data_IF_712028819176
#
_entry.id   IF_712028819176
#
_cell.length_a   1.000
_cell.length_b   1.000
_cell.length_c   1.000
_cell.angle_alpha   90.00
_cell.angle_beta   90.00
_cell.angle_gamma   90.00
#
_symmetry.space_group_name_H-M   'P 1'
#
loop_
_entity.id
_entity.type
_entity.pdbx_description
1 polymer ?
#
# COMPACT_ATOMS: atom_id res chain seq x y z
N UNK A 1 -15.24 19.30 14.47
CA UNK A 1 -15.26 18.13 14.84
C UNK A 1 -14.85 17.98 16.14
N UNK A 2 -15.24 16.76 16.90
CA UNK A 2 -14.74 16.11 18.18
C UNK A 2 -14.08 15.08 17.48
N UNK A 3 -12.39 15.69 17.78
CA UNK A 3 -11.56 14.47 17.40
C UNK A 3 -11.55 13.32 17.60
N UNK A 4 -12.32 12.82 18.83
CA UNK A 4 -13.03 11.19 18.29
C UNK A 4 -14.00 10.79 17.37
N UNK A 5 -14.76 12.12 17.07
CA UNK A 5 -15.56 11.37 16.13
C UNK A 5 -14.87 11.29 14.60
N UNK A 6 -13.67 11.76 14.37
CA UNK A 6 -13.02 12.12 12.87
C UNK A 6 -12.55 10.67 13.15
N UNK A 7 -11.56 10.32 14.00
CA UNK A 7 -11.22 8.66 14.05
C UNK A 7 -12.58 7.89 13.77
N UNK A 8 -13.37 8.05 14.45
CA UNK A 8 -14.56 6.77 14.41
C UNK A 8 -15.02 7.09 12.87
N UNK A 9 -15.18 7.69 11.90
CA UNK A 9 -15.58 7.94 10.63
C UNK A 9 -14.40 7.58 10.01
N UNK A 10 -13.39 7.64 10.62
CA UNK A 10 -11.75 7.02 9.61
C UNK A 10 -11.42 5.62 10.08
N UNK A 11 -12.10 4.92 11.16
CA UNK A 11 -12.51 4.10 10.98
C UNK A 11 -13.19 3.09 10.34
N UNK A 12 -14.37 4.03 10.35
CA UNK A 12 -15.78 3.29 9.34
C UNK A 12 -15.46 3.35 7.68
N UNK A 13 -14.56 4.19 7.19
CA UNK A 13 -14.37 4.26 5.82
C UNK A 13 -13.06 3.00 6.05
N UNK A 14 -12.09 3.03 6.29
CA UNK A 14 -10.47 2.05 6.85
C UNK A 14 -11.80 0.91 6.50
N UNK A 15 -12.12 0.18 7.60
CA UNK A 15 -13.31 -0.98 7.66
C UNK A 15 -13.79 -1.38 6.45
N UNK A 16 -14.54 -0.42 5.72
CA UNK A 16 -15.38 -0.82 5.31
C UNK A 16 -14.92 -1.10 3.48
N UNK A 17 -13.90 -0.61 3.53
CA UNK A 17 -12.72 -0.61 2.23
C UNK A 17 -12.23 -1.81 2.39
N UNK A 18 -11.72 -1.97 3.59
CA UNK A 18 -11.23 -3.36 3.91
C UNK A 18 -11.95 -4.52 3.82
N UNK A 19 -12.81 -4.34 3.79
CA UNK A 19 -14.10 -5.22 3.51
C UNK A 19 -14.44 -5.77 1.82
N UNK A 20 -14.78 -4.04 1.30
CA UNK A 20 -14.66 -4.52 -0.13
C UNK A 20 -13.96 -4.61 -0.70
N UNK A 21 -12.60 -4.49 -0.44
CA UNK A 21 -11.32 -5.09 -1.05
C UNK A 21 -11.24 -6.34 -0.90
N UNK A 22 -11.89 -7.15 0.15
CA UNK A 22 -11.61 -8.68 0.54
C UNK A 22 -12.24 -9.19 -0.67
N UNK A 23 -13.85 -8.96 -0.43
CA UNK A 23 -14.46 -9.38 -1.38
C UNK A 23 -14.44 -9.18 -2.70
N UNK A 24 -13.17 -8.43 -3.25
CA UNK A 24 -13.46 -7.93 -4.65
C UNK A 24 -11.61 -8.99 -5.10
N UNK A 25 -11.27 -8.65 -4.29
CA UNK A 25 -9.76 -9.74 -4.30
C UNK A 25 -10.03 -10.93 -4.52
N UNK A 26 -10.98 -11.32 -3.11
CA UNK A 26 -11.78 -12.59 -3.73
C UNK A 26 -12.10 -13.24 -4.57
N UNK A 27 -13.31 -12.76 -5.09
CA UNK A 27 -13.97 -12.87 -5.83
C UNK A 27 -12.89 -12.89 -7.25
N UNK A 28 -11.86 -12.18 -7.85
CA UNK A 28 -10.82 -12.28 -8.38
C UNK A 28 -10.28 -13.59 -8.25
N UNK A 29 -9.49 -14.03 -7.22
CA UNK A 29 -8.79 -15.08 -6.92
C UNK A 29 -9.48 -16.71 -7.24
N UNK A 30 -10.87 -16.29 -6.86
CA UNK A 30 -11.61 -17.40 -7.04
C UNK A 30 -12.30 -17.63 -8.99
N UNK A 31 -12.58 -16.31 -9.39
CA UNK A 31 -12.91 -16.23 -10.61
C UNK A 31 -11.85 -17.15 -11.47
N UNK A 32 -10.52 -16.60 -11.27
CA UNK A 32 -9.16 -17.06 -12.02
C UNK A 32 -9.09 -18.42 -11.49
N UNK A 33 -8.98 -19.07 -10.54
CA UNK A 33 -8.88 -20.66 -10.16
C UNK A 33 -9.89 -21.55 -10.90
N UNK A 34 -11.31 -21.19 -11.08
CA UNK A 34 -12.34 -21.34 -11.58
C UNK A 34 -12.26 -21.58 -13.13
N UNK A 35 -11.54 -20.82 -13.75
CA UNK A 35 -10.93 -20.62 -15.14
C UNK A 35 -10.22 -21.39 -15.97
N UNK A 36 -9.20 -21.69 -14.53
CA UNK A 36 -7.80 -21.95 -14.71
C UNK A 36 -8.36 -23.52 -14.44
N UNK A 37 -9.24 -23.79 -13.57
CA UNK A 37 -9.08 -25.26 -13.52
C UNK A 37 -10.28 -26.42 -14.22
N UNK A 38 -10.98 -25.51 -14.88
CA UNK A 38 -12.24 -26.19 -15.78
C UNK A 38 -11.73 -27.43 -16.69
N UNK A 39 -12.02 -28.43 -16.74
CA UNK A 39 -11.82 -29.61 -17.52
C UNK A 39 -12.84 -29.50 -18.62
N UNK A 40 -12.17 -30.67 -19.73
CA UNK A 40 -12.99 -30.95 -20.98
C UNK A 40 -14.28 -32.01 -20.73
N UNK A 41 -15.16 -31.08 -20.88
CA UNK A 41 -16.33 -32.17 -20.56
C UNK A 41 -16.38 -33.29 -21.58
N UNK A 42 -17.52 -33.93 -21.21
CA UNK A 42 -17.72 -35.33 -21.58
C UNK A 42 -18.52 -34.96 -22.99
N UNK A 43 -19.08 -35.78 -24.22
CA UNK A 43 -19.12 -35.31 -25.17
C UNK A 43 -20.66 -35.14 -25.22
N UNK A 44 -21.68 -35.42 -24.54
CA UNK A 44 -22.77 -35.18 -24.41
C UNK A 44 -23.16 -33.74 -23.93
N UNK A 45 -22.27 -33.06 -23.07
CA UNK A 45 -22.22 -31.66 -22.79
C UNK A 45 -21.59 -30.46 -23.56
N UNK A 46 -20.64 -30.97 -24.65
CA UNK A 46 -19.73 -30.80 -25.13
C UNK A 46 -21.29 -30.63 -26.37
N UNK A 47 -21.64 -31.15 -26.79
CA UNK A 47 -22.97 -31.32 -27.70
C UNK A 47 -23.84 -29.97 -27.36
N UNK A 48 -24.23 -29.88 -25.80
CA UNK A 48 -24.98 -28.69 -25.62
C UNK A 48 -24.57 -27.46 -25.29
N UNK A 49 -22.96 -27.10 -26.08
CA UNK A 49 -22.51 -26.17 -26.21
C UNK A 49 -21.78 -25.63 -24.82
N UNK A 50 -21.67 -26.41 -23.94
CA UNK A 50 -20.30 -26.52 -22.92
C UNK A 50 -18.82 -26.96 -23.22
N UNK A 51 -17.98 -25.50 -23.37
CA UNK A 51 -16.29 -25.87 -23.02
C UNK A 51 -15.89 -26.03 -22.49
N UNK A 52 -16.36 -26.13 -20.74
CA UNK A 52 -15.61 -26.14 -19.46
C UNK A 52 -16.46 -26.60 -18.71
N UNK A 53 -15.81 -27.69 -17.83
CA UNK A 53 -16.72 -28.07 -16.67
C UNK A 53 -15.57 -28.42 -15.57
N UNK A 54 -16.44 -28.11 -13.99
CA UNK A 54 -15.94 -28.08 -12.89
C UNK A 54 -16.73 -28.76 -12.09
N UNK A 55 -16.49 -29.34 -11.26
CA UNK A 55 -17.06 -30.22 -10.00
C UNK A 55 -15.88 -30.03 -8.72
N UNK A 56 -16.84 -29.14 -8.18
CA UNK A 56 -16.55 -28.47 -6.51
C UNK A 56 -17.30 -29.09 -5.39
N UNK A 57 -16.83 -28.95 -4.35
CA UNK A 57 -17.19 -29.91 -2.97
C UNK A 57 -17.27 -28.04 -2.21
N UNK A 58 -18.22 -27.69 -1.41
CA UNK A 58 -18.21 -26.85 -0.23
C UNK A 58 -19.51 -26.83 0.57
N UNK A 59 -19.65 -26.85 1.82
CA UNK A 59 -20.66 -26.06 2.95
C UNK A 59 -21.59 -27.64 3.07
N UNK A 60 -20.83 -28.66 2.63
CA UNK A 60 -21.94 -30.05 2.57
C UNK A 60 -22.33 -30.42 1.02
N UNK A 61 -22.48 -29.63 0.45
CA UNK A 61 -22.84 -30.03 -0.91
C UNK A 61 -21.64 -29.91 -2.17
N UNK A 62 -22.62 -30.55 -3.35
CA UNK A 62 -21.90 -30.86 -4.51
C UNK A 62 -21.63 -29.52 -5.42
N UNK A 63 -20.87 -29.03 -6.26
CA UNK A 63 -21.44 -28.09 -7.47
C UNK A 63 -20.94 -28.02 -8.58
N UNK A 64 -21.73 -28.44 -9.80
CA UNK A 64 -21.23 -28.75 -10.82
C UNK A 64 -21.33 -27.20 -11.80
N UNK A 65 -20.11 -26.76 -12.09
CA UNK A 65 -20.08 -25.27 -13.16
C UNK A 65 -20.03 -25.72 -14.15
N UNK A 66 -20.46 -25.23 -14.88
CA UNK A 66 -20.37 -25.36 -16.58
C UNK A 66 -20.37 -23.93 -17.34
N UNK A 67 -19.07 -23.77 -17.94
CA UNK A 67 -18.77 -23.10 -18.88
C UNK A 67 -19.68 -23.26 -20.17
N UNK A 68 -20.29 -22.13 -20.77
CA UNK A 68 -20.49 -21.77 -21.81
C UNK A 68 -19.68 -21.65 -23.30
N UNK A 69 -19.39 -21.87 -24.21
CA UNK A 69 -18.97 -21.24 -25.40
C UNK A 69 -19.24 -20.54 -25.97
N UNK A 70 -20.26 -20.08 -26.63
CA UNK A 70 -21.35 -18.94 -26.83
C UNK A 70 -22.57 -18.58 -25.52
N UNK A 71 -23.15 -19.77 -25.36
CA UNK A 71 -24.20 -19.51 -23.94
C UNK A 71 -25.51 -20.08 -24.04
N UNK A 72 -26.39 -20.18 -23.07
CA UNK A 72 -26.90 -21.62 -22.82
C UNK A 72 -28.31 -21.77 -23.80
N UNK A 73 -29.06 -23.02 -24.29
CA UNK A 73 -29.86 -23.11 -24.52
C UNK A 73 -30.99 -22.10 -24.38
N UNK A 74 -31.07 -21.54 -23.13
CA UNK A 74 -32.13 -20.98 -22.37
C UNK A 74 -31.61 -19.86 -21.81
N UNK A 75 -31.89 -18.68 -21.80
CA UNK A 75 -31.04 -17.41 -21.40
C UNK A 75 -32.20 -17.46 -19.82
N UNK A 76 -30.97 -17.73 -18.34
CA UNK A 76 -31.55 -17.63 -16.94
C UNK A 76 -32.44 -16.58 -17.12
N UNK A 77 -33.27 -16.95 -16.09
CA UNK A 77 -34.16 -15.28 -15.47
C UNK A 77 -33.04 -14.56 -14.35
N UNK A 78 -32.43 -14.93 -13.96
CA UNK A 78 -31.36 -14.03 -13.12
C UNK A 78 -29.75 -14.67 -13.46
N UNK A 79 -28.98 -13.61 -13.52
CA UNK A 79 -27.55 -13.57 -14.11
C UNK A 79 -27.25 -12.37 -13.08
N UNK A 80 -26.04 -13.51 -12.16
CA UNK A 80 -25.24 -12.53 -11.23
C UNK A 80 -23.61 -11.87 -11.68
N UNK A 81 -24.06 -10.39 -11.51
CA UNK A 81 -22.97 -9.37 -12.34
C UNK A 81 -22.03 -8.95 -11.05
N UNK A 82 -20.89 -10.15 -11.29
CA UNK A 82 -19.88 -8.99 -10.26
C UNK A 82 -18.94 -8.05 -10.53
N UNK A 83 -19.43 -7.01 -10.56
CA UNK A 83 -19.25 -5.82 -10.75
C UNK A 83 -19.34 -4.84 -9.55
N UNK A 84 -20.21 -5.00 -8.19
CA UNK A 84 -20.26 -4.05 -7.21
C UNK A 84 -19.22 -4.22 -6.05
N UNK A 85 -18.55 -5.47 -6.05
CA UNK A 85 -17.27 -5.56 -5.52
C UNK A 85 -16.29 -4.52 -5.87
N UNK A 86 -15.99 -4.59 -6.93
CA UNK A 86 -14.88 -3.30 -7.99
C UNK A 86 -15.40 -2.18 -7.43
N UNK A 87 -15.92 -1.73 -7.83
CA UNK A 87 -17.31 -0.33 -7.38
C UNK A 87 -16.82 -0.34 -6.21
N UNK A 88 -17.05 -0.78 -5.46
CA UNK A 88 -17.68 -0.12 -3.31
C UNK A 88 -16.56 -0.63 -3.27
N UNK A 89 -14.88 -1.20 -3.91
CA UNK A 89 -13.84 -1.00 -3.13
C UNK A 89 -13.10 0.34 -3.56
N UNK A 90 -13.63 0.48 -5.17
CA UNK A 90 -12.97 1.83 -5.56
C UNK A 90 -13.98 3.14 -4.81
N UNK A 91 -14.74 3.14 -4.73
CA UNK A 91 -15.56 4.28 -4.04
C UNK A 91 -15.35 4.50 -2.79
N UNK A 92 -14.93 3.38 -1.84
CA UNK A 92 -14.19 3.64 -0.56
C UNK A 92 -12.85 3.77 -0.62
N UNK A 93 -12.58 3.54 -1.21
CA UNK A 93 -10.78 3.70 -1.01
C UNK A 93 -10.89 4.94 -1.63
N UNK A 94 -11.37 5.86 -2.47
CA UNK A 94 -11.59 7.00 -3.01
C UNK A 94 -12.13 8.08 -1.74
N UNK A 95 -13.19 7.56 -1.13
CA UNK A 95 -13.24 8.20 0.31
C UNK A 95 -12.03 8.26 1.18
N UNK A 96 -11.88 7.50 1.38
CA UNK A 96 -10.54 6.86 1.95
C UNK A 96 -9.30 7.61 2.18
N UNK A 97 -8.93 8.14 0.73
CA UNK A 97 -7.78 9.05 -0.10
C UNK A 97 -8.05 10.07 0.62
N UNK A 98 -9.67 11.00 -0.01
CA UNK A 98 -9.65 11.95 0.45
C UNK A 98 -9.64 12.32 2.00
N UNK A 99 -10.52 11.51 2.84
CA UNK A 99 -10.73 11.75 4.01
C UNK A 99 -9.15 11.87 4.53
N UNK A 100 -8.17 10.80 4.60
CA UNK A 100 -7.21 10.98 5.10
C UNK A 100 -5.76 11.57 4.67
N UNK A 101 -5.81 11.45 3.16
CA UNK A 101 -4.75 12.31 2.57
C UNK A 101 -5.12 14.15 1.82
N UNK A 102 -6.22 14.08 1.62
CA UNK A 102 -6.54 15.26 0.97
C UNK A 102 -6.75 16.31 1.85
N UNK A 103 -8.13 15.82 2.97
CA UNK A 103 -8.47 16.33 4.24
C UNK A 103 -7.08 16.96 5.36
N UNK A 104 -6.47 16.09 5.65
CA UNK A 104 -5.37 16.13 6.04
C UNK A 104 -4.12 15.88 5.58
N UNK A 105 -3.91 16.75 3.95
CA UNK A 105 -2.90 16.55 3.02
C UNK A 105 -0.78 17.13 3.37
N UNK A 106 -1.28 18.18 4.48
CA UNK A 106 -0.42 18.84 5.60
C UNK A 106 0.07 17.22 6.62
N UNK A 107 -0.22 16.86 6.66
CA UNK A 107 -0.23 15.74 7.64
C UNK A 107 -0.02 14.44 6.84
N UNK A 108 -0.02 14.19 5.91
CA UNK A 108 -0.06 12.52 5.48
C UNK A 108 0.33 12.96 4.13
N UNK A 109 0.19 13.51 3.27
CA UNK A 109 0.46 13.96 1.64
C UNK A 109 2.05 14.81 1.51
N UNK A 110 2.13 15.78 2.16
CA UNK A 110 2.94 16.68 2.08
C UNK A 110 4.28 16.42 2.94
N UNK A 111 5.44 16.24 2.05
CA UNK A 111 6.81 16.10 3.18
C UNK A 111 7.46 17.60 2.26
N UNK A 112 7.53 18.88 2.95
CA UNK A 112 8.47 19.49 2.45
C UNK A 112 10.16 19.31 2.14
N UNK A 113 10.73 18.33 2.74
CA UNK A 113 11.58 17.75 2.73
C UNK A 113 12.09 17.03 0.81
N UNK A 114 11.13 16.47 0.64
CA UNK A 114 10.45 15.98 -1.12
C UNK A 114 10.39 16.74 -1.86
N UNK A 115 9.51 17.79 -1.98
CA UNK A 115 8.77 18.96 -2.56
C UNK A 115 7.92 20.37 -1.58
N UNK A 116 8.14 21.29 -1.66
CA UNK A 116 7.27 21.99 -0.95
C UNK A 116 5.86 22.22 -1.49
N UNK A 117 4.87 22.07 -1.57
CA UNK A 117 3.61 21.77 -1.99
C UNK A 117 2.59 22.39 -1.34
N UNK A 118 1.84 23.68 -1.89
CA UNK A 118 0.33 23.73 -1.12
C UNK A 118 -0.25 23.16 -1.09
N UNK A 119 -1.43 22.81 -0.01
CA UNK A 119 -2.38 21.87 -0.27
C UNK A 119 -3.31 21.75 -1.58
N UNK A 120 -3.36 22.66 -1.89
CA UNK A 120 -4.16 22.38 -3.41
C UNK A 120 -3.87 21.71 -4.71
N UNK A 121 -2.34 21.98 -4.66
CA UNK A 121 -1.24 21.60 -5.64
C UNK A 121 -0.97 19.99 -5.12
N UNK A 122 -0.51 19.90 -4.36
CA UNK A 122 -0.48 18.26 -3.74
C UNK A 122 -1.78 17.64 -3.83
N UNK A 123 -3.35 18.26 -3.77
CA UNK A 123 -4.38 17.33 -3.99
C UNK A 123 -4.61 17.25 -5.42
N UNK A 124 -4.31 18.32 -6.70
CA UNK A 124 -4.52 18.80 -7.58
C UNK A 124 -3.45 17.32 -8.34
N UNK A 125 -1.90 17.76 -8.18
CA UNK A 125 -1.35 16.45 -8.65
C UNK A 125 -1.59 15.18 -8.76
N UNK A 126 -2.31 14.75 -7.09
CA UNK A 126 -2.75 13.24 -6.75
C UNK A 126 -3.40 12.98 -7.81
N UNK A 127 -4.93 13.25 -7.48
CA UNK A 127 -6.14 13.44 -8.85
C UNK A 127 -5.55 13.24 -10.14
N UNK A 128 -4.71 14.20 -10.90
CA UNK A 128 -4.22 14.34 -12.03
C UNK A 128 -2.98 13.63 -12.54
N UNK A 129 -2.23 13.18 -11.45
CA UNK A 129 -1.63 11.83 -11.95
C UNK A 129 -1.84 10.58 -11.64
N UNK A 130 -3.16 10.22 -10.98
CA UNK A 130 -4.03 9.09 -10.99
C UNK A 130 -4.80 8.64 -12.03
N UNK A 131 -5.32 9.87 -12.40
CA UNK A 131 -6.13 10.35 -13.96
C UNK A 131 -5.08 10.36 -15.08
N UNK A 132 -4.07 11.12 -15.25
CA UNK A 132 -3.19 10.37 -16.48
C UNK A 132 -2.93 8.86 -16.36
N UNK A 133 -2.29 8.64 -14.98
CA UNK A 133 -1.45 7.31 -15.12
C UNK A 133 -3.02 6.33 -15.59
N UNK A 134 -4.47 6.35 -15.59
CA UNK A 134 -5.38 5.47 -16.40
C UNK A 134 -5.29 6.16 -17.62
N UNK A 135 -5.65 7.13 -18.18
CA UNK A 135 -5.57 7.63 -19.51
C UNK A 135 -4.03 6.82 -19.98
N UNK A 136 -2.93 7.36 -20.01
CA UNK A 136 -1.52 6.09 -20.29
C UNK A 136 -1.88 4.69 -20.24
N UNK A 137 -2.58 3.94 -19.43
CA UNK A 137 -2.61 3.00 -19.98
C UNK A 137 -3.70 2.51 -20.86
N UNK A 138 -4.90 3.11 -20.86
CA UNK A 138 -5.74 2.92 -21.42
C UNK A 138 -5.52 2.66 -23.07
N UNK A 139 -4.60 3.94 -23.60
CA UNK A 139 -3.09 4.47 -24.46
C UNK A 139 -2.78 2.99 -24.61
N UNK A 140 -2.02 2.70 -23.75
CA UNK A 140 -1.13 0.82 -24.23
C UNK A 140 -1.94 0.11 -24.27
N UNK A 141 -2.95 -0.11 -23.71
CA UNK A 141 -3.94 -1.34 -24.30
C UNK A 141 -4.29 -1.11 -25.22
N UNK A 142 -4.47 -0.20 -26.56
CA UNK A 142 -5.02 0.35 -27.40
C UNK A 142 -4.04 0.43 -28.66
N UNK A 143 -2.54 0.23 -27.90
CA UNK A 143 -1.30 1.09 -28.97
C UNK A 143 -1.10 -0.72 -29.76
N UNK A 144 -0.31 -0.67 -30.46
CA UNK A 144 0.08 -2.06 -31.16
C UNK A 144 1.03 -3.01 -30.22
N UNK A 145 1.71 -2.12 -29.32
CA UNK A 145 2.41 -3.23 -28.38
C UNK A 145 1.96 -4.36 -28.12
N UNK A 146 0.82 -4.12 -27.54
CA UNK A 146 -0.17 -5.64 -27.84
C UNK A 146 0.02 -6.88 -28.32
N UNK A 147 0.77 -6.64 -29.38
CA UNK A 147 0.76 -7.81 -30.44
C UNK A 147 2.59 -8.46 -29.67
N UNK A 148 3.10 -7.79 -29.21
CA UNK A 148 4.19 -8.67 -28.20
C UNK A 148 4.11 -8.46 -26.88
N UNK A 149 3.67 -9.51 -26.34
CA UNK A 149 3.54 -9.76 -24.57
C UNK A 149 4.99 -9.16 -23.99
N UNK A 150 6.20 -9.83 -24.55
CA UNK A 150 7.45 -9.73 -23.60
C UNK A 150 7.08 -7.54 -23.64
N UNK A 151 7.16 -7.14 -25.07
CA UNK A 151 7.15 -5.40 -24.96
C UNK A 151 6.19 -5.13 -24.24
N UNK A 152 5.06 -5.58 -24.12
CA UNK A 152 3.70 -4.89 -23.63
C UNK A 152 4.44 -5.04 -22.30
N UNK A 153 5.03 -5.97 -21.34
CA UNK A 153 5.34 -6.24 -20.09
C UNK A 153 6.43 -5.00 -19.85
N UNK A 154 7.58 -5.37 -20.41
CA UNK A 154 8.51 -4.31 -20.16
C UNK A 154 8.14 -3.12 -19.97
N UNK A 155 7.30 -2.45 -21.46
CA UNK A 155 6.73 -0.93 -21.47
C UNK A 155 5.59 -0.91 -19.99
N UNK A 156 4.82 -1.96 -19.34
CA UNK A 156 4.05 -1.87 -18.14
C UNK A 156 4.96 -1.89 -17.22
N UNK A 157 6.40 -2.16 -16.85
CA UNK A 157 7.15 -2.44 -15.81
C UNK A 157 7.86 -0.82 -15.63
N UNK A 158 8.27 0.06 -17.12
CA UNK A 158 8.64 1.28 -17.35
C UNK A 158 7.47 1.95 -16.65
N UNK A 159 6.37 1.95 -16.96
CA UNK A 159 5.38 3.42 -16.69
C UNK A 159 4.80 2.48 -15.22
N UNK A 160 5.04 1.66 -14.58
CA UNK A 160 5.06 1.74 -13.13
C UNK A 160 5.91 2.42 -12.58
N UNK A 161 7.10 1.84 -13.10
CA UNK A 161 8.51 2.65 -12.23
C UNK A 161 8.92 4.47 -12.25
N UNK A 162 7.96 4.74 -13.74
CA UNK A 162 8.16 6.56 -13.97
C UNK A 162 6.93 7.10 -12.72
N UNK A 163 5.46 6.12 -12.62
CA UNK A 163 4.76 6.75 -11.82
C UNK A 163 5.04 6.51 -10.29
N UNK A 164 5.46 5.67 -9.74
CA UNK A 164 6.09 5.23 -8.60
C UNK A 164 7.14 6.90 -8.27
N UNK A 165 8.19 6.97 -9.22
CA UNK A 165 9.61 7.30 -9.47
C UNK A 165 8.70 9.03 -9.23
N UNK A 166 7.66 9.17 -9.94
CA UNK A 166 7.43 11.14 -9.86
C UNK A 166 6.51 10.83 -8.56
N UNK A 167 5.57 9.83 -7.92
CA UNK A 167 4.65 10.05 -6.42
C UNK A 167 5.91 10.08 -5.06
N UNK A 168 7.06 9.46 -5.47
CA UNK A 168 8.22 8.82 -4.11
C UNK A 168 8.90 10.44 -4.52
N UNK A 169 8.87 11.25 -5.26
CA UNK A 169 9.51 12.69 -5.59
C UNK A 169 8.86 14.23 -5.39
N UNK A 170 7.02 13.90 -5.16
CA UNK A 170 6.52 14.60 -5.15
C UNK A 170 5.50 14.71 -3.61
N UNK A 171 5.91 13.22 -3.38
CA UNK A 171 5.02 13.24 -1.82
C UNK A 171 5.24 12.64 -0.69
N UNK A 172 4.93 12.64 0.47
CA UNK A 172 5.73 12.19 1.60
C UNK A 172 5.25 10.38 1.08
N UNK A 173 6.34 9.43 1.68
CA UNK A 173 6.76 8.30 1.55
C UNK A 173 5.73 7.41 1.45
N UNK A 174 4.87 8.03 2.55
CA UNK A 174 2.92 7.01 2.89
C UNK A 174 2.39 7.83 1.62
N UNK A 175 2.54 8.74 1.14
CA UNK A 175 1.41 9.54 0.11
C UNK A 175 1.39 9.15 -1.01
N UNK A 176 2.89 9.00 -1.34
CA UNK A 176 3.35 7.71 -2.80
C UNK A 176 2.82 6.89 -3.12
N UNK A 177 3.09 5.56 -1.83
CA UNK A 177 2.75 4.17 -2.09
C UNK A 177 1.39 4.30 -2.07
N UNK A 178 0.50 4.85 -1.20
CA UNK A 178 -1.01 5.26 -1.53
C UNK A 178 -1.37 5.39 -2.99
N UNK A 179 -0.93 6.88 -3.39
CA UNK A 179 -1.03 7.24 -5.02
C UNK A 179 -0.91 6.42 -5.73
N UNK A 180 0.25 4.99 -5.59
CA UNK A 180 0.54 4.23 -6.31
C UNK A 180 -0.79 2.96 -5.97
N UNK A 181 -0.63 2.94 -5.31
CA UNK A 181 -2.40 1.98 -4.94
C UNK A 181 -3.58 2.24 -5.72
N UNK A 182 -3.81 3.67 -5.26
CA UNK A 182 -5.02 4.66 -5.71
C UNK A 182 -4.98 4.35 -7.29
N UNK A 183 -3.78 4.08 -7.65
CA UNK A 183 -3.46 4.39 -9.28
C UNK A 183 -3.93 2.78 -9.56
N UNK A 184 -2.97 1.97 -8.88
CA UNK A 184 -3.06 0.47 -9.79
C UNK A 184 -4.86 0.31 -9.84
N UNK A 185 -5.49 0.27 -8.77
CA UNK A 185 -6.92 0.21 -8.16
C UNK A 185 -7.99 0.93 -9.07
N UNK A 186 -7.50 2.48 -9.75
CA UNK A 186 -7.99 3.15 -10.45
C UNK A 186 -8.26 2.43 -11.75
N UNK A 187 -6.96 1.50 -12.48
CA UNK A 187 -6.75 1.07 -13.37
C UNK A 187 -7.70 -0.36 -13.19
N UNK A 188 -7.59 -1.10 -12.13
CA UNK A 188 -8.61 -2.12 -12.00
C UNK A 188 -9.79 -2.09 -12.33
N UNK A 189 -10.49 -0.93 -11.19
CA UNK A 189 -11.98 -0.55 -11.75
C UNK A 189 -12.55 -0.34 -13.02
N UNK A 190 -11.40 0.88 -13.65
CA UNK A 190 -11.57 1.17 -15.27
C UNK A 190 -11.63 0.20 -16.09
N UNK A 191 -11.09 -0.79 -15.74
CA UNK A 191 -11.10 -2.16 -16.69
C UNK A 191 -12.80 -2.82 -16.56
N UNK A 192 -12.90 -3.23 -15.36
CA UNK A 192 -14.18 -3.55 -15.04
C UNK A 192 -15.62 -2.90 -15.77
N UNK A 193 -15.53 -1.15 -15.31
CA UNK A 193 -16.37 -0.71 -15.83
C UNK A 193 -16.46 -0.19 -17.20
N UNK A 194 -15.11 -0.08 -17.86
CA UNK A 194 -15.16 0.69 -19.33
C UNK A 194 -15.31 -0.57 -20.59
N UNK A 195 -14.55 -2.16 -19.93
CA UNK A 195 -14.57 -2.69 -20.85
C UNK A 195 -15.37 -4.48 -20.90
N UNK A 196 -15.09 -4.45 -19.07
CA UNK A 196 -15.82 -6.00 -18.81
C UNK A 196 -17.16 -6.23 -19.01
N UNK A 197 -17.42 -5.32 -17.87
CA UNK A 197 -19.09 -5.36 -17.90
C UNK A 197 -19.93 -4.61 -18.90
N UNK A 198 -19.61 -3.77 -19.81
CA UNK A 198 -20.18 -3.33 -21.07
C UNK A 198 -19.88 -4.73 -22.44
N UNK A 199 -18.64 -5.20 -22.35
CA UNK A 199 -18.71 -6.41 -23.20
C UNK A 199 -19.52 -7.59 -22.93
N UNK A 200 -19.63 -8.41 -21.29
CA UNK A 200 -20.71 -9.12 -20.56
C UNK A 200 -22.38 -8.49 -21.46
N UNK A 201 -22.58 -7.62 -21.56
CA UNK A 201 -23.90 -7.01 -21.82
C UNK A 201 -24.26 -6.93 -22.98
N UNK A 202 -22.95 -6.86 -23.75
CA UNK A 202 -22.99 -7.02 -25.47
C UNK A 202 -23.43 -8.57 -25.86
N UNK A 203 -22.27 -9.14 -24.99
CA UNK A 203 -22.47 -10.76 -25.10
C UNK A 203 -24.14 -11.27 -24.66
N UNK A 204 -24.15 -10.98 -23.96
CA UNK A 204 -25.46 -11.57 -23.14
C UNK A 204 -26.99 -11.09 -23.76
N UNK A 205 -26.73 -9.60 -24.56
CA UNK A 205 -28.39 -9.48 -25.77
C UNK A 205 -27.68 -10.04 -26.64
N UNK A 206 -26.93 -10.15 -27.36
CA UNK A 206 -26.63 -11.16 -28.49
C UNK A 206 -27.55 -12.61 -28.31
N UNK A 207 -26.58 -12.89 -27.35
CA UNK A 207 -27.11 -14.42 -26.97
C UNK A 207 -28.98 -14.38 -26.84
N UNK A 208 -29.42 -13.38 -26.27
CA UNK A 208 -30.73 -13.60 -26.09
C UNK A 208 -31.55 -13.25 -27.02
N UNK A 209 -30.77 -12.44 -28.05
CA UNK A 209 -31.81 -12.29 -29.37
C UNK A 209 -31.06 -13.08 -30.33
N UNK A 210 -30.64 -14.16 -30.21
CA UNK A 210 -30.24 -15.55 -31.24
C UNK A 210 -29.26 -14.78 -32.38
N UNK A 211 -28.47 -13.75 -31.53
CA UNK A 211 -27.51 -12.95 -32.90
C UNK A 211 -26.31 -13.92 -32.64
N UNK A 212 -25.41 -13.75 -33.63
CA UNK A 212 -24.17 -14.66 -33.67
C UNK A 212 -22.97 -13.67 -32.59
N UNK A 213 -22.44 -14.36 -31.82
CA UNK A 213 -21.99 -13.41 -30.57
C UNK A 213 -20.26 -12.97 -31.17
N UNK A 214 -20.15 -11.74 -31.18
CA UNK A 214 -18.72 -11.53 -31.45
C UNK A 214 -18.15 -11.28 -30.40
N UNK A 215 -16.98 -12.47 -30.52
CA UNK A 215 -15.80 -12.95 -29.32
C UNK A 215 -14.77 -11.44 -28.77
N UNK A 216 -14.80 -10.40 -29.52
CA UNK A 216 -14.19 -9.78 -29.36
C UNK A 216 -14.11 -8.64 -27.78
N UNK A 217 -15.05 -8.51 -27.65
CA UNK A 217 -15.33 -7.37 -26.60
C UNK A 217 -15.01 -9.01 -25.30
N UNK A 218 -15.11 -9.87 -25.15
CA UNK A 218 -15.00 -11.13 -24.11
C UNK A 218 -13.49 -11.37 -24.05
N UNK A 219 -12.84 -11.37 -24.93
CA UNK A 219 -11.07 -11.26 -25.24
C UNK A 219 -11.29 -10.53 -24.63
N UNK A 220 -11.00 -8.80 -25.31
CA UNK A 220 -10.41 -7.59 -24.17
C UNK A 220 -11.04 -8.00 -22.95
N UNK A 221 -11.83 -7.94 -22.67
CA UNK A 221 -12.45 -8.06 -20.96
C UNK A 221 -11.46 -9.64 -20.47
N UNK A 222 -11.20 -10.77 -20.76
CA UNK A 222 -10.67 -11.45 -20.16
C UNK A 222 -9.19 -10.91 -20.18
N UNK A 223 -8.46 -10.67 -21.55
CA UNK A 223 -7.26 -9.66 -21.10
C UNK A 223 -7.09 -8.66 -20.14
N UNK A 224 -8.23 -7.71 -20.06
CA UNK A 224 -7.91 -6.97 -19.05
C UNK A 224 -8.28 -7.53 -17.15
N UNK A 225 -9.27 -8.70 -17.16
CA UNK A 225 -8.82 -9.35 -16.15
C UNK A 225 -7.38 -10.04 -15.86
N UNK A 226 -7.02 -10.66 -16.92
CA UNK A 226 -5.76 -11.28 -16.21
C UNK A 226 -4.73 -9.84 -15.51
N UNK A 227 -4.40 -8.58 -16.40
CA UNK A 227 -3.96 -7.42 -15.64
C UNK A 227 -4.19 -7.66 -14.37
N UNK A 228 -5.62 -7.30 -14.00
CA UNK A 228 -6.25 -7.31 -12.79
C UNK A 228 -5.99 -7.90 -11.51
N UNK A 229 -5.83 -9.62 -12.35
CA UNK A 229 -5.54 -10.89 -11.14
C UNK A 229 -3.60 -10.69 -10.98
N UNK A 230 -3.15 -10.50 -12.14
CA UNK A 230 -1.48 -9.47 -11.71
C UNK A 230 -1.30 -8.54 -10.73
N UNK A 231 -2.24 -7.89 -10.64
CA UNK A 231 -2.42 -6.88 -9.61
C UNK A 231 -2.56 -6.56 -8.24
N UNK A 232 -3.46 -7.87 -8.51
CA UNK A 232 -4.09 -8.22 -6.96
C UNK A 232 -3.14 -8.71 -5.74
N UNK A 233 -1.84 -8.91 -6.01
CA UNK A 233 -1.25 -9.21 -4.70
C UNK A 233 -0.40 -7.55 -4.72
N UNK A 234 0.07 -7.32 -5.48
CA UNK A 234 0.95 -6.06 -5.54
C UNK A 234 0.09 -4.81 -4.77
N UNK A 235 -1.39 -4.58 -5.36
CA UNK A 235 -2.37 -3.94 -4.85
C UNK A 235 -2.62 -4.15 -2.76
N UNK A 236 -2.20 -5.64 -2.73
CA UNK A 236 -2.95 -5.72 -1.28
C UNK A 236 -1.57 -5.29 -0.73
N UNK A 237 -0.01 -5.04 -1.37
CA UNK A 237 0.93 -4.65 -0.12
C UNK A 237 0.96 -3.32 -0.15
N UNK A 238 0.61 -2.59 -1.21
CA UNK A 238 0.19 -1.31 -1.25
C UNK A 238 -0.88 -0.66 0.08
N UNK A 239 -1.86 -1.48 0.17
CA UNK A 239 -2.51 -1.50 1.19
C UNK A 239 -2.32 -1.41 2.58
N UNK A 240 -1.40 -2.18 2.92
CA UNK A 240 -0.52 -2.81 4.44
C UNK A 240 0.54 -1.43 4.77
N UNK A 241 1.39 -0.92 3.14
CA UNK A 241 2.61 -0.78 3.08
C UNK A 241 3.11 0.30 3.95
N UNK A 242 1.67 1.19 4.55
CA UNK A 242 2.35 2.30 5.69
C UNK A 242 2.71 1.89 6.79
N UNK A 243 1.95 0.34 7.41
CA UNK A 243 2.55 -0.08 8.60
C UNK A 243 4.68 -0.37 8.37
N UNK A 244 4.82 -0.69 7.56
CA UNK A 244 6.50 -0.33 7.40
C UNK A 244 7.35 0.31 7.01
N UNK A 245 7.87 1.29 7.84
CA UNK A 245 8.60 2.52 7.60
C UNK A 245 9.90 2.40 6.84
N UNK A 246 10.53 1.09 7.55
CA UNK A 246 12.09 0.93 6.66
C UNK A 246 11.80 0.64 4.97
N UNK A 247 10.38 0.66 4.46
CA UNK A 247 10.31 0.44 3.07
C UNK A 247 10.07 1.76 2.40
N UNK A 248 9.04 2.49 3.21
CA UNK A 248 8.63 3.97 2.62
C UNK A 248 9.59 4.82 2.86
N UNK A 249 9.96 5.00 4.09
CA UNK A 249 11.02 6.17 4.34
C UNK A 249 12.20 6.31 3.65
N UNK A 250 12.95 4.90 3.24
CA UNK A 250 14.07 4.35 2.51
C UNK A 250 14.56 5.28 1.56
N UNK A 251 15.40 5.68 1.19
CA UNK A 251 15.61 6.78 0.32
C UNK A 251 15.66 6.46 -1.03
N UNK A 252 15.64 4.75 -1.70
CA UNK A 252 15.27 4.41 -2.89
C UNK A 252 13.69 3.43 -2.93
N UNK A 253 12.39 4.39 -1.87
CA UNK A 253 11.35 3.83 -1.46
C UNK A 253 10.83 3.08 -3.21
N UNK A 254 10.95 3.83 -3.78
CA UNK A 254 10.23 3.84 -5.31
C UNK A 254 10.52 3.07 -5.63
N UNK A 255 11.93 2.14 -5.87
CA UNK A 255 12.56 1.00 -6.27
C UNK A 255 12.32 -0.23 -5.36
N UNK A 256 12.32 0.14 -4.63
CA UNK A 256 11.95 -1.18 -3.28
C UNK A 256 10.00 -1.37 -3.64
N UNK A 257 9.93 -0.63 -3.62
CA UNK A 257 8.12 -0.68 -3.58
C UNK A 257 7.87 -1.04 -5.39
N UNK A 258 8.92 -0.66 -6.54
CA UNK A 258 8.39 -1.40 -7.86
C UNK A 258 9.04 -2.77 -7.73
N UNK A 259 9.88 -3.11 -7.34
CA UNK A 259 10.58 -4.68 -6.81
C UNK A 259 9.41 -5.67 -5.70
N UNK A 260 9.23 -4.67 -4.90
CA UNK A 260 8.24 -5.80 -4.31
C UNK A 260 6.52 -5.94 -5.05
N UNK A 261 6.27 -4.61 -5.58
CA UNK A 261 5.42 -5.03 -6.61
C UNK A 261 5.72 -6.20 -7.72
N UNK A 262 6.70 -6.26 -8.59
CA UNK A 262 7.14 -7.01 -9.30
C UNK A 262 7.27 -8.64 -8.67
N UNK A 263 7.96 -8.69 -7.47
CA UNK A 263 8.42 -9.87 -7.20
C UNK A 263 6.96 -10.61 -6.39
N UNK A 264 5.69 -9.86 -6.20
CA UNK A 264 4.21 -10.35 -5.86
C UNK A 264 3.86 -10.56 -6.85
N UNK A 265 4.01 -9.87 -7.95
CA UNK A 265 2.85 -10.11 -9.26
C UNK A 265 3.57 -11.49 -9.83
N UNK A 266 5.36 -11.39 -9.80
CA UNK A 266 5.58 -13.18 -9.84
C UNK A 266 5.14 -14.04 -9.27
N UNK A 267 4.99 -14.04 -8.19
CA UNK A 267 4.77 -15.52 -6.88
C UNK A 267 3.35 -15.40 -7.23
N UNK A 268 2.66 -14.38 -7.86
CA UNK A 268 0.91 -14.56 -8.44
C UNK A 268 1.46 -15.26 -9.85
N UNK A 269 1.87 -15.49 -10.57
CA UNK A 269 2.41 -16.38 -11.69
C UNK A 269 2.45 -17.47 -11.08
N UNK A 270 3.03 -18.27 -10.14
CA UNK A 270 2.77 -19.53 -10.04
C UNK A 270 1.57 -20.21 -9.53
N UNK A 271 0.96 -19.85 -8.89
CA UNK A 271 -0.70 -19.27 -8.07
C UNK A 271 -1.15 -19.67 -10.13
N UNK A 272 -1.34 -19.11 -10.92
CA UNK A 272 -2.06 -18.86 -12.32
C UNK A 272 -1.53 -20.09 -12.55
N UNK A 273 -0.16 -20.92 -12.84
CA UNK A 273 0.19 -21.63 -13.49
C UNK A 273 -0.19 -23.09 -12.66
N UNK A 274 -0.08 -23.30 -11.60
CA UNK A 274 -0.75 -24.33 -10.86
C UNK A 274 -2.07 -24.27 -11.13
N UNK A 275 -2.92 -23.72 -10.91
CA UNK A 275 -3.94 -23.56 -11.45
C UNK A 275 -4.33 -24.15 -12.39
N UNK A 276 -3.69 -23.95 -13.60
CA UNK A 276 -3.81 -24.82 -14.82
C UNK A 276 -3.09 -25.59 -15.23
N UNK A 277 -2.82 -26.48 -13.90
CA UNK A 277 -2.21 -27.65 -13.85
C UNK A 277 -0.54 -28.17 -13.73
N UNK A 278 -0.17 -26.90 -14.14
CA UNK A 278 1.52 -26.80 -14.50
C UNK A 278 2.45 -26.19 -12.87
N UNK A 279 2.86 -27.53 -12.51
CA UNK A 279 3.61 -27.37 -11.26
C UNK A 279 4.94 -27.09 -11.66
N UNK A 280 4.93 -25.71 -11.41
CA UNK A 280 6.66 -25.05 -11.15
C UNK A 280 7.11 -24.40 -9.86
N UNK A 281 7.51 -24.99 -8.84
CA UNK A 281 7.82 -24.54 -7.49
C UNK A 281 8.98 -23.58 -7.72
N UNK A 282 9.95 -23.90 -8.44
CA UNK A 282 10.76 -22.77 -8.65
C UNK A 282 10.18 -21.86 -8.45
N UNK A 283 9.04 -21.19 -9.55
CA UNK A 283 8.79 -20.03 -9.93
C UNK A 283 8.48 -19.55 -8.20
N UNK A 284 7.90 -20.26 -7.54
CA UNK A 284 7.51 -19.53 -6.10
C UNK A 284 9.21 -19.26 -5.24
N UNK A 285 9.98 -20.63 -5.24
CA UNK A 285 11.27 -20.48 -4.64
C UNK A 285 11.84 -19.35 -4.87
N UNK A 286 11.80 -19.08 -6.39
CA UNK A 286 12.92 -17.97 -6.82
C UNK A 286 12.50 -16.56 -6.35
N UNK A 287 10.81 -16.61 -6.52
CA UNK A 287 9.72 -15.29 -5.62
C UNK A 287 10.51 -15.22 -3.97
N UNK A 288 10.52 -16.18 -3.47
CA UNK A 288 10.58 -16.12 -1.93
C UNK A 288 11.92 -15.78 -1.92
N UNK A 289 12.64 -16.06 -2.31
CA UNK A 289 14.30 -15.71 -2.04
C UNK A 289 14.26 -14.17 -2.50
N UNK A 290 14.09 -14.23 -3.81
CA UNK A 290 14.35 -12.69 -4.25
C UNK A 290 13.41 -11.57 -2.98
N UNK A 291 12.42 -11.65 -2.72
CA UNK A 291 11.93 -11.15 -1.27
C UNK A 291 12.62 -11.33 0.27
N UNK A 292 13.19 -12.52 -0.32
CA UNK A 292 14.36 -12.60 0.78
C UNK A 292 15.30 -11.94 0.85
N UNK A 293 15.98 -11.91 -0.12
CA UNK A 293 17.43 -10.84 -0.42
C UNK A 293 17.00 -9.73 -0.19
N UNK A 294 15.88 -9.21 -0.79
CA UNK A 294 15.29 -7.84 -1.20
C UNK A 294 15.13 -7.30 0.77
N UNK A 295 14.60 -8.18 1.43
CA UNK A 295 14.54 -8.09 3.17
C UNK A 295 15.87 -7.94 3.61
N UNK A 296 16.81 -8.46 3.30
CA UNK A 296 18.05 -8.62 3.90
C UNK A 296 19.11 -7.40 3.56
N UNK A 297 18.68 -6.78 1.98
CA UNK A 297 19.09 -5.86 1.54
C UNK A 297 19.29 -4.63 2.33
N UNK A 298 17.75 -4.39 2.49
CA UNK A 298 17.15 -3.13 3.26
C UNK A 298 17.83 -2.81 5.05
N UNK A 299 17.37 -4.40 5.26
CA UNK A 299 17.69 -4.24 7.23
C UNK A 299 19.31 -4.30 6.88
N UNK A 300 20.22 -4.81 6.20
CA UNK A 300 21.63 -4.03 6.05
C UNK A 300 22.26 -3.30 5.89
N UNK A 301 21.39 -2.34 4.98
CA UNK A 301 21.78 -1.18 4.84
C UNK A 301 21.19 -0.31 5.77
N UNK A 302 20.28 -0.56 6.92
CA UNK A 302 19.70 0.09 7.68
C UNK A 302 20.82 0.51 8.77
N UNK A 303 21.20 -1.01 9.45
CA UNK A 303 22.62 -1.49 10.54
C UNK A 303 23.51 -0.60 9.78
N UNK A 304 24.09 -0.47 8.93
CA UNK A 304 25.16 -0.11 8.32
C UNK A 304 25.16 1.43 8.51
N UNK A 305 24.17 2.22 8.36
CA UNK A 305 23.92 3.31 8.80
C UNK A 305 24.07 4.00 10.13
N UNK A 306 23.32 3.36 11.12
CA UNK A 306 23.98 3.58 12.15
C UNK A 306 24.70 3.38 13.07
N UNK A 307 25.69 2.76 12.17
CA UNK A 307 27.19 2.07 12.53
C UNK A 307 27.78 3.72 12.38
N UNK A 308 27.42 3.89 11.28
CA UNK A 308 29.15 4.51 10.23
C UNK A 308 28.78 6.36 11.27
N UNK A 309 30.09 6.11 11.50
CA UNK A 309 30.26 7.93 12.08
C UNK A 309 30.24 9.31 11.12
N UNK A 310 29.27 9.81 11.02
CA UNK A 310 28.99 11.07 10.40
C UNK A 310 29.57 11.80 11.27
N UNK A 311 30.59 12.06 10.81
CA UNK A 311 31.78 13.61 10.86
C UNK A 311 31.04 14.35 11.06
N UNK A 312 30.05 15.33 12.22
CA UNK A 312 29.51 16.27 12.44
C UNK A 312 30.55 17.71 12.41
N UNK A 313 30.68 18.70 11.72
CA UNK A 313 31.85 19.50 11.66
C UNK A 313 31.38 20.55 12.94
N UNK A 314 31.65 20.10 13.95
CA UNK A 314 31.32 21.31 15.00
C UNK A 314 31.83 22.76 14.49
N UNK A 315 30.94 23.54 14.35
CA UNK A 315 31.18 24.94 14.74
C UNK A 315 30.87 25.37 15.83
N UNK A 316 31.97 25.56 16.92
CA UNK A 316 31.94 25.78 18.23
C UNK A 316 31.34 27.26 18.80
N UNK A 317 30.55 26.82 20.08
CA UNK A 317 30.34 28.10 20.37
C UNK A 317 30.67 27.53 22.36
N UNK A 318 31.84 27.97 22.74
CA UNK A 318 32.28 27.77 23.88
C UNK A 318 31.39 28.50 24.66
N UNK A 319 30.45 28.28 25.94
CA UNK A 319 29.85 29.19 26.94
C UNK A 319 30.58 28.86 28.45
N UNK A 320 30.78 29.39 29.12
CA UNK A 320 31.85 29.23 30.13
C UNK A 320 30.57 28.32 31.69
N UNK A 321 31.40 27.51 32.49
CA UNK A 321 31.23 27.11 33.63
C UNK A 321 31.41 28.76 34.35
N UNK A 322 30.03 28.42 34.96
CA UNK A 322 30.43 29.25 36.59
C UNK A 322 29.95 28.53 37.92
N UNK A 323 30.65 27.74 38.78
CA UNK A 323 30.32 27.13 39.60
C UNK A 323 29.18 28.02 40.50
N UNK A 324 28.25 27.63 41.35
CA UNK A 324 27.62 27.93 42.94
C UNK A 324 27.25 27.09 43.59
N UNK A 325 27.42 26.99 44.49
CA UNK A 325 27.45 25.70 46.08
C UNK A 325 25.81 25.14 46.27
N UNK A 326 25.45 24.32 46.51
CA UNK A 326 25.02 23.63 47.25
C UNK A 326 23.35 24.31 47.95
N UNK A 327 22.89 24.34 48.18
CA UNK A 327 21.46 23.74 49.15
C UNK A 327 20.68 22.79 49.26
N UNK A 328 20.58 21.85 49.86
CA UNK A 328 20.07 20.63 50.08
C UNK A 328 18.64 20.97 50.64
N UNK A 329 17.70 20.08 49.89
CA UNK A 329 16.54 19.18 51.08
C UNK A 329 15.44 19.13 49.83
N UNK A 330 14.81 18.15 49.74
CA UNK A 330 13.63 17.45 49.64
C UNK A 330 13.16 16.60 48.88
N UNK A 331 12.63 15.33 49.37
CA UNK A 331 12.38 13.84 48.36
C UNK A 331 12.78 13.20 47.49
N UNK A 332 13.40 12.77 47.53
CA UNK A 332 14.41 12.23 45.74
C UNK A 332 12.95 11.26 45.18
N UNK A 333 12.47 11.94 43.95
CA UNK A 333 12.43 11.48 42.99
C UNK A 333 13.36 11.39 42.35
N UNK A 334 13.73 9.87 41.64
CA UNK A 334 15.16 10.01 41.05
C UNK A 334 15.61 10.85 40.38
N UNK A 335 16.69 11.76 40.54
CA UNK A 335 17.24 12.79 40.05
C UNK A 335 17.52 11.85 38.14
N UNK A 336 17.06 12.85 37.57
CA UNK A 336 17.85 12.58 36.07
C UNK A 336 19.13 12.86 36.08
N UNK A 337 19.42 12.31 35.56
CA UNK A 337 21.74 12.68 35.09
C UNK A 337 21.26 13.85 33.90
N UNK A 338 22.33 14.53 34.11
CA UNK A 338 22.37 15.60 33.05
C UNK A 338 21.95 15.10 31.35
N UNK A 339 22.84 13.99 31.30
CA UNK A 339 21.99 13.61 29.73
C UNK A 339 20.45 12.57 29.79
N UNK A 340 19.84 12.37 30.55
CA UNK A 340 18.57 12.08 30.79
C UNK A 340 17.72 13.39 30.37
N UNK A 341 18.07 14.54 31.30
CA UNK A 341 17.75 15.60 31.12
C UNK A 341 17.48 16.18 29.39
N UNK A 342 18.89 16.01 29.04
CA UNK A 342 18.83 16.85 27.63
C UNK A 342 18.01 15.76 26.76
N UNK A 343 18.21 14.32 26.90
CA UNK A 343 17.39 13.69 25.96
C UNK A 343 15.90 13.58 26.40
N UNK A 344 15.22 14.21 27.58
CA UNK A 344 13.82 14.72 27.82
C UNK A 344 13.53 15.68 27.17
N UNK A 345 14.42 16.82 26.84
CA UNK A 345 14.14 18.23 26.20
C UNK A 345 14.35 17.86 24.96
N UNK A 346 14.89 16.70 24.09
CA UNK A 346 14.71 16.78 22.94
C UNK A 346 13.55 16.24 22.56
N UNK A 347 13.06 15.33 23.21
CA UNK A 347 11.64 14.76 23.53
C UNK A 347 10.53 15.13 23.66
N UNK A 348 10.57 16.36 24.55
CA UNK A 348 9.29 17.23 24.94
C UNK A 348 9.26 18.18 23.88
N UNK A 349 10.83 18.70 22.84
CA UNK A 349 10.36 19.85 21.81
C UNK A 349 10.06 19.22 20.44
N UNK A 350 10.44 18.05 20.28
CA UNK A 350 9.91 16.88 18.93
C UNK A 350 9.30 16.27 18.58
N UNK A 351 8.38 15.18 20.04
CA UNK A 351 7.46 14.89 20.26
C UNK A 351 6.80 15.03 20.96
N UNK A 352 6.64 16.17 21.98
CA UNK A 352 5.90 16.48 23.31
C UNK A 352 4.49 16.71 22.73
N UNK A 353 4.57 17.74 21.15
CA UNK A 353 3.48 18.00 20.83
C UNK A 353 1.96 17.19 20.52
N UNK A 354 2.80 16.17 20.11
CA UNK A 354 1.80 14.60 19.49
C UNK A 354 1.64 13.97 20.87
N UNK A 355 2.52 13.51 21.47
CA UNK A 355 3.10 12.19 22.45
C UNK A 355 2.94 12.91 23.87
N UNK A 356 2.22 13.59 23.97
CA UNK A 356 1.94 14.12 25.65
C UNK A 356 0.40 13.24 26.16
N UNK A 357 0.29 13.64 27.28
CA UNK A 357 -0.99 13.64 28.27
C UNK A 357 -2.13 14.79 27.26
N UNK A 358 -1.76 15.87 26.90
CA UNK A 358 -1.96 16.83 26.78
C UNK A 358 -1.45 17.25 25.65
N UNK A 359 -1.80 16.94 24.30
CA UNK A 359 -1.22 16.93 22.64
C UNK A 359 -1.72 18.51 22.30
N UNK A 360 -1.19 18.98 21.79
CA UNK A 360 -1.30 20.53 21.48
C UNK A 360 -1.25 20.87 20.09
N UNK A 361 -0.91 19.45 19.44
CA UNK A 361 -1.17 19.27 17.34
C UNK A 361 -2.38 19.78 17.09
N UNK A 362 -2.56 20.00 15.64
CA UNK A 362 -3.74 20.61 15.19
C UNK A 362 -4.43 19.08 14.79
N UNK A 363 -3.43 18.30 14.39
CA UNK A 363 -4.31 17.25 13.67
C UNK A 363 -4.18 15.79 15.10
N UNK A 364 -3.33 15.74 15.52
CA UNK A 364 -3.26 14.46 16.53
C UNK A 364 -3.39 15.14 18.25
N UNK A 365 -4.50 15.32 18.44
CA UNK A 365 -5.33 15.79 19.76
C UNK A 365 -5.35 14.57 20.38
N UNK A 366 -5.01 13.30 20.29
CA UNK A 366 -4.35 12.03 20.97
C UNK A 366 -3.29 11.34 20.48
N UNK A 367 -2.66 10.96 21.76
CA UNK A 367 -1.47 10.62 21.24
C UNK A 367 -1.40 9.52 20.62
N UNK A 368 -0.85 9.32 19.61
CA UNK A 368 -0.84 8.23 18.39
C UNK A 368 -0.02 6.77 19.19
N UNK A 369 -1.02 5.86 19.12
CA UNK A 369 -0.84 3.98 20.02
C UNK A 369 -0.98 4.42 20.75
N UNK A 370 -1.45 5.59 22.06
CA UNK A 370 -0.98 5.64 23.17
C UNK A 370 0.21 5.93 23.91
N UNK A 371 1.11 6.20 22.98
CA UNK A 371 2.34 6.46 23.28
C UNK A 371 2.50 7.83 24.10
N UNK A 372 2.57 8.29 25.32
CA UNK A 372 2.82 9.35 25.32
C UNK A 372 4.23 9.31 26.66
N UNK A 373 4.99 10.65 26.33
CA UNK A 373 6.35 11.09 26.53
C UNK A 373 6.81 11.96 27.98
N UNK A 374 5.30 12.40 28.79
CA UNK A 374 5.68 13.92 29.29
C UNK A 374 6.87 13.60 30.48
N UNK A 375 6.70 11.81 30.92
CA UNK A 375 8.32 11.69 32.14
C UNK A 375 9.15 10.72 31.73
N UNK A 376 10.31 10.76 32.23
CA UNK A 376 11.36 9.81 31.83
C UNK A 376 11.22 8.41 31.90
N UNK A 377 10.13 8.51 32.49
CA UNK A 377 9.87 6.71 32.58
C UNK A 377 8.89 6.04 31.90
N UNK A 378 8.62 7.08 31.16
CA UNK A 378 7.35 7.00 29.80
C UNK A 378 8.82 6.78 28.71
N UNK A 379 9.73 7.76 28.95
CA UNK A 379 10.65 7.30 27.62
C UNK A 379 11.22 6.30 28.17
N UNK A 380 11.50 5.40 29.06
CA UNK A 380 12.65 4.60 29.22
C UNK A 380 11.36 3.15 28.79
N UNK A 381 9.90 3.40 29.32
CA UNK A 381 9.14 2.44 28.46
C UNK A 381 8.72 2.52 27.22
N UNK A 382 9.25 3.40 26.32
CA UNK A 382 8.87 3.42 25.28
C UNK A 382 10.51 3.46 24.24
N UNK A 383 11.17 3.29 24.66
CA UNK A 383 12.81 3.65 24.74
C UNK A 383 13.05 3.12 23.16
N UNK A 384 12.95 1.42 23.22
CA UNK A 384 12.86 0.33 22.08
C UNK A 384 12.20 1.34 20.45
N UNK A 385 11.12 1.55 21.14
CA UNK A 385 10.13 2.40 19.73
C UNK A 385 10.55 3.90 19.65
N UNK A 386 11.00 4.59 20.65
CA UNK A 386 11.71 6.13 20.34
C UNK A 386 13.03 5.85 19.22
N UNK A 387 13.61 5.06 19.80
CA UNK A 387 15.32 4.86 19.08
C UNK A 387 14.03 3.88 17.58
N UNK A 388 13.47 2.99 17.63
CA UNK A 388 13.09 2.11 16.13
C UNK A 388 12.84 3.45 15.42
N UNK A 389 11.98 4.60 15.68
CA UNK A 389 10.49 5.43 14.93
C UNK A 389 11.41 6.44 14.81
N UNK A 390 12.44 7.20 15.86
CA UNK A 390 13.08 8.34 15.66
C UNK A 390 14.45 8.06 15.43
N UNK A 391 15.19 7.40 15.72
CA UNK A 391 16.46 7.21 15.02
C UNK A 391 16.62 6.02 13.70
N UNK A 392 16.07 5.26 13.63
CA UNK A 392 16.60 4.23 12.88
C UNK A 392 15.54 4.13 11.45
N UNK A 393 14.37 4.41 11.83
CA UNK A 393 13.66 4.73 10.45
C UNK A 393 13.29 6.20 10.08
N UNK A 394 13.92 7.02 10.89
CA UNK A 394 13.95 8.59 11.20
C UNK A 394 12.00 8.78 10.30
N UNK A 395 11.22 7.75 10.93
CA UNK A 395 9.87 8.44 10.54
C UNK A 395 8.73 9.03 11.71
N UNK A 396 9.50 9.63 12.71
CA UNK A 396 9.07 10.46 13.79
C UNK A 396 10.01 11.16 13.78
N UNK A 397 10.37 12.51 14.39
CA UNK A 397 8.66 12.77 14.37
C UNK A 397 7.98 13.15 12.86
N UNK A 398 6.67 12.68 12.87
CA UNK A 398 5.34 12.22 12.13
C UNK A 398 5.89 13.76 10.99
N UNK A 399 6.24 12.98 9.50
CA UNK A 399 6.63 13.85 8.75
C UNK A 399 7.68 14.80 9.10
N UNK A 400 8.40 14.47 9.93
CA UNK A 400 9.44 15.62 10.64
C UNK A 400 8.79 17.07 10.78
N UNK A 401 7.54 17.13 11.49
CA UNK A 401 6.93 18.53 11.71
C UNK A 401 7.75 19.13 12.90
N UNK A 402 8.22 18.60 13.69
CA UNK A 402 9.15 19.70 14.40
C UNK A 402 10.51 19.82 14.45
N UNK A 403 11.02 19.40 12.92
CA UNK A 403 11.86 19.91 12.20
C UNK A 403 13.36 19.47 13.58
N UNK A 404 12.96 18.14 13.48
CA UNK A 404 14.23 16.85 14.51
C UNK A 404 15.52 16.80 13.53
N UNK A 405 16.06 17.27 13.80
CA UNK A 405 17.96 17.35 13.15
C UNK A 405 18.39 15.77 13.16
N UNK A 406 19.39 15.79 12.18
CA UNK A 406 20.35 14.44 12.50
C UNK A 406 21.28 14.57 13.70
N UNK A 407 21.60 15.55 14.15
CA UNK A 407 22.46 15.86 15.41
C UNK A 407 21.45 15.50 16.44
N UNK A 408 20.55 15.99 16.97
CA UNK A 408 19.22 15.61 17.61
C UNK A 408 18.90 14.10 17.86
N UNK A 409 19.38 12.96 16.31
CA UNK A 409 18.67 11.66 16.58
C UNK A 409 20.00 11.04 16.95
N UNK A 410 21.25 11.44 16.60
CA UNK A 410 22.28 10.84 17.31
C UNK A 410 22.40 10.81 18.72
N UNK A 411 22.14 12.04 19.23
CA UNK A 411 22.55 12.51 20.52
C UNK A 411 21.40 11.51 21.61
N UNK A 412 20.35 11.31 20.88
CA UNK A 412 18.99 10.36 21.43
C UNK A 412 19.38 9.45 21.41
N UNK A 413 20.31 8.94 19.93
CA UNK A 413 20.79 7.62 20.10
C UNK A 413 21.94 7.07 21.19
N UNK A 414 23.18 7.74 21.32
CA UNK A 414 23.61 8.25 22.10
C UNK A 414 23.59 8.06 23.62
N UNK A 415 22.75 8.98 24.17
CA UNK A 415 21.75 8.44 25.68
C UNK A 415 20.81 7.36 26.07
N UNK A 416 20.09 6.94 24.47
CA UNK A 416 19.13 5.64 25.16
C UNK A 416 19.54 4.48 25.40
N UNK A 417 20.86 4.42 24.52
CA UNK A 417 21.47 3.09 24.38
C UNK A 417 22.29 3.20 25.49
N UNK A 418 22.87 4.11 26.27
CA UNK A 418 24.16 3.72 27.48
C UNK A 418 23.45 3.99 29.09
N UNK A 419 21.72 3.56 28.96
CA UNK A 419 21.20 3.18 29.73
C UNK A 419 21.21 1.94 29.76
N UNK A 420 22.04 0.94 29.22
CA UNK A 420 22.18 -0.56 29.48
C UNK A 420 23.31 -0.79 30.26
#
# INVERSE_FOLDING_TARGET
>A
MWPQLYEWIALFIKWFHVICGVAWIGASFYFTWLDNSLETPPKWKQDKGIKGDLWAIHGGGFYEVAKYQVGPEQMPEKLHWFKWEAYSTWLTGTALLIWMYYFNAQAYLIDPRVMELSTLQAVGLGIGTIFLGVVVYEGLMRSPLNRSTPLFIAVLVLFGALFFYAFAHMFSGRGAFIHMGALIGSIMVNNVFHKIIPGQRKMVKQVAAGEPVDPAPGLEGKRRSIHNNYFTLPIIFLMISNHYPMIYQHAQSWLIGLLIMLISAYIRHYFNLKHSGQSKPSVMYVGAGAMFALAVAISWQATSQLHAPKVVAAQGSESALTESVATASVEAEPQLTEQQHSALGIIEARCGQCHSSTPTDDVFKVAPSGAVFDTWQDVERWKSRIIARAVVSGDMPFLNKTEMTDAERQELNKILNASE
#
